data_IF_995258983350
#
_entry.id   IF_995258983350
#
_cell.length_a   1.000
_cell.length_b   1.000
_cell.length_c   1.000
_cell.angle_alpha   90.00
_cell.angle_beta   90.00
_cell.angle_gamma   90.00
#
_symmetry.space_group_name_H-M   'P 1'
#
loop_
_entity.id
_entity.type
_entity.pdbx_description
1 polymer ?
#
# COMPACT_ATOMS: atom_id res chain seq x y z
N UNK A 1 -5.89 -19.17 16.42
CA UNK A 1 -6.88 -18.36 16.46
C UNK A 1 -6.43 -17.30 15.07
N UNK A 2 -4.91 -16.99 15.06
CA UNK A 2 -4.29 -16.33 14.26
C UNK A 2 -4.45 -17.10 12.49
N UNK A 3 -3.90 -18.33 12.39
CA UNK A 3 -3.64 -19.52 11.83
C UNK A 3 -4.89 -19.64 10.54
N UNK A 4 -6.03 -18.90 11.34
CA UNK A 4 -7.34 -19.33 10.45
C UNK A 4 -8.07 -17.63 10.32
N UNK A 5 -8.22 -16.73 11.24
CA UNK A 5 -8.66 -15.33 10.90
C UNK A 5 -7.87 -14.51 9.93
N UNK A 6 -6.44 -15.06 9.97
CA UNK A 6 -5.47 -13.90 8.80
C UNK A 6 -6.21 -14.29 7.46
N UNK A 7 -5.66 -16.24 7.00
CA UNK A 7 -5.56 -16.24 5.84
C UNK A 7 -7.99 -15.92 5.22
N UNK A 8 -8.48 -15.68 6.06
CA UNK A 8 -9.91 -15.52 5.68
C UNK A 8 -9.64 -14.28 5.49
N UNK A 9 -8.74 -12.89 6.57
CA UNK A 9 -9.18 -11.35 6.47
C UNK A 9 -8.82 -11.65 4.52
N UNK A 10 -7.30 -12.05 4.78
CA UNK A 10 -6.29 -11.69 3.63
C UNK A 10 -7.04 -11.60 2.35
N UNK A 11 -7.91 -13.52 2.36
CA UNK A 11 -8.09 -13.52 1.14
C UNK A 11 -9.71 -12.62 0.34
N UNK A 12 -10.51 -12.29 1.74
CA UNK A 12 -11.73 -10.99 1.79
C UNK A 12 -11.38 -9.83 1.25
N UNK A 13 -9.90 -9.46 2.05
CA UNK A 13 -9.24 -8.25 1.30
C UNK A 13 -9.07 -8.29 -0.22
N UNK A 14 -8.22 -9.17 -0.59
CA UNK A 14 -7.61 -9.28 -2.14
C UNK A 14 -8.89 -9.50 -2.72
N UNK A 15 -9.88 -10.40 -2.49
CA UNK A 15 -11.24 -10.17 -3.36
C UNK A 15 -11.62 -9.33 -3.63
N UNK A 16 -11.97 -8.28 -2.33
CA UNK A 16 -12.53 -7.00 -2.39
C UNK A 16 -11.37 -5.89 -3.19
N UNK A 17 -10.14 -5.67 -2.96
CA UNK A 17 -9.37 -4.60 -3.25
C UNK A 17 -8.77 -5.03 -4.98
N UNK A 18 -9.42 -6.16 -5.60
CA UNK A 18 -9.00 -6.68 -7.04
C UNK A 18 -10.33 -5.89 -7.63
N UNK A 19 -11.66 -6.55 -7.35
CA UNK A 19 -13.09 -5.98 -7.70
C UNK A 19 -13.31 -4.73 -7.67
N UNK A 20 -12.99 -3.92 -6.89
CA UNK A 20 -13.29 -3.07 -6.44
C UNK A 20 -11.79 -1.70 -7.95
N UNK A 21 -10.66 -2.30 -7.69
CA UNK A 21 -9.93 -2.03 -8.53
C UNK A 21 -10.52 -1.98 -10.26
N UNK A 22 -11.47 -3.60 -10.44
CA UNK A 22 -11.88 -3.29 -11.75
C UNK A 22 -13.29 -2.90 -11.95
N UNK A 23 -14.20 -2.55 -10.95
CA UNK A 23 -14.92 -1.62 -10.61
C UNK A 23 -14.65 0.04 -11.52
N UNK A 24 -13.52 0.53 -10.96
CA UNK A 24 -13.06 1.43 -11.04
C UNK A 24 -13.16 1.65 -12.81
N UNK A 25 -11.93 0.67 -12.81
CA UNK A 25 -11.56 0.75 -14.56
C UNK A 25 -12.75 0.62 -15.80
N UNK A 26 -13.45 0.02 -15.43
CA UNK A 26 -14.73 -0.18 -16.30
C UNK A 26 -15.81 0.72 -16.18
N UNK A 27 -15.96 1.38 -14.86
CA UNK A 27 -16.38 2.91 -15.01
C UNK A 27 -15.77 4.15 -15.32
N UNK A 28 -14.27 3.74 -15.67
CA UNK A 28 -13.46 4.75 -16.56
C UNK A 28 -13.70 4.84 -17.92
N UNK A 29 -13.86 3.47 -18.69
CA UNK A 29 -14.14 3.18 -19.30
C UNK A 29 -15.76 3.85 -20.12
N UNK A 30 -16.24 4.09 -19.32
CA UNK A 30 -17.93 4.42 -19.87
C UNK A 30 -17.65 6.02 -19.47
N UNK A 31 -16.77 6.63 -18.79
CA UNK A 31 -17.20 8.17 -18.39
C UNK A 31 -15.68 9.08 -18.81
N UNK A 32 -14.70 8.10 -19.33
CA UNK A 32 -13.05 9.14 -19.13
C UNK A 32 -13.23 9.90 -18.27
N UNK A 33 -13.21 9.85 -16.88
CA UNK A 33 -13.23 10.49 -16.07
C UNK A 33 -11.66 9.84 -15.16
N UNK A 34 -10.36 10.93 -15.57
CA UNK A 34 -9.12 10.49 -14.90
C UNK A 34 -9.00 10.38 -13.81
N UNK A 35 -9.37 10.85 -12.93
CA UNK A 35 -9.32 10.50 -11.32
C UNK A 35 -10.11 8.96 -11.47
N UNK A 36 -11.09 8.28 -12.02
CA UNK A 36 -11.61 6.86 -11.93
C UNK A 36 -10.20 5.92 -12.57
N UNK A 37 -9.81 6.61 -13.71
CA UNK A 37 -8.50 5.89 -14.03
C UNK A 37 -7.31 5.67 -13.28
N UNK A 38 -6.85 6.21 -12.23
CA UNK A 38 -5.51 6.35 -11.12
C UNK A 38 -6.33 5.56 -10.11
N UNK A 39 -7.42 6.16 -9.27
CA UNK A 39 -8.21 4.96 -8.66
C UNK A 39 -8.08 3.21 -8.94
N UNK A 40 -8.52 3.32 -9.88
CA UNK A 40 -8.54 1.75 -10.67
C UNK A 40 -7.01 1.34 -10.73
N UNK A 41 -6.12 2.04 -11.17
CA UNK A 41 -4.67 1.58 -11.26
C UNK A 41 -4.16 1.73 -10.28
N UNK A 42 -4.40 2.48 -9.03
CA UNK A 42 -3.57 2.03 -7.47
C UNK A 42 -4.51 0.52 -6.88
N UNK A 43 -5.37 1.04 -7.34
CA UNK A 43 -6.14 0.02 -6.02
C UNK A 43 -5.78 -1.68 -6.54
N UNK A 44 -5.56 -1.91 -8.16
CA UNK A 44 -5.17 -2.81 -8.50
C UNK A 44 -4.08 -3.25 -8.39
N UNK A 45 -3.00 -2.37 -8.08
CA UNK A 45 -1.49 -2.49 -7.84
C UNK A 45 -1.01 -2.47 -6.83
N UNK A 46 -2.04 -2.21 -5.48
CA UNK A 46 -2.24 -2.72 -4.47
C UNK A 46 -2.66 -4.04 -3.85
N UNK A 47 -3.60 -4.34 -4.77
CA UNK A 47 -4.41 -6.40 -4.05
C UNK A 47 -3.06 -7.28 -5.29
N UNK A 48 -2.33 -6.35 -6.28
CA UNK A 48 -2.19 -7.43 -6.72
C UNK A 48 -0.65 -7.68 -6.42
N UNK A 49 0.00 -6.54 -6.01
CA UNK A 49 1.28 -6.14 -5.07
C UNK A 49 1.08 -6.84 -3.71
N UNK A 50 0.22 -6.90 -3.02
CA UNK A 50 0.32 -7.50 -1.72
C UNK A 50 -0.24 -8.95 -2.09
N UNK A 51 -0.91 -9.51 -3.01
CA UNK A 51 -1.11 -11.14 -3.53
C UNK A 51 0.37 -11.41 -3.27
N UNK A 52 1.71 -10.97 -3.79
CA UNK A 52 2.99 -12.03 -4.38
C UNK A 52 3.30 -11.95 -2.87
N UNK A 53 3.27 -11.26 -1.54
CA UNK A 53 3.46 -11.41 -0.06
C UNK A 53 2.16 -12.82 0.45
N UNK A 54 0.95 -11.97 0.42
CA UNK A 54 0.06 -12.28 0.99
C UNK A 54 -0.59 -13.83 0.81
N UNK A 55 -0.42 -14.40 -0.39
CA UNK A 55 -0.66 -15.70 -0.96
C UNK A 55 0.20 -16.98 -0.01
N UNK A 56 1.42 -16.69 -0.62
CA UNK A 56 2.53 -17.39 0.10
C UNK A 56 2.40 -17.26 1.73
N UNK A 57 1.92 -16.67 2.40
CA UNK A 57 1.90 -16.50 3.88
C UNK A 57 0.97 -17.12 4.34
N UNK A 58 -0.30 -16.92 3.37
CA UNK A 58 -1.65 -17.95 3.63
C UNK A 58 -1.29 -19.65 3.81
N UNK A 59 -0.33 -19.59 2.48
CA UNK A 59 0.48 -21.13 2.25
C UNK A 59 1.05 -21.42 3.55
N UNK A 60 2.17 -20.88 3.94
CA UNK A 60 2.64 -20.95 4.85
C UNK A 60 1.81 -20.86 6.49
N UNK A 61 0.90 -20.42 6.86
CA UNK A 61 0.04 -20.32 7.65
C UNK A 61 -0.75 -21.39 8.02
N UNK A 62 -1.38 -21.85 7.22
CA UNK A 62 -2.21 -22.97 6.85
C UNK A 62 -1.88 -24.47 6.75
N UNK A 63 -0.46 -24.48 5.81
CA UNK A 63 0.40 -25.60 5.79
C UNK A 63 1.35 -25.45 6.54
N UNK A 64 2.72 -26.11 5.91
CA UNK A 64 4.23 -26.71 6.92
C UNK A 64 4.37 -25.71 7.74
N UNK A 65 4.26 -24.72 7.58
CA UNK A 65 5.11 -23.38 8.52
C UNK A 65 5.43 -22.49 6.97
N UNK A 66 5.34 -21.09 7.65
CA UNK A 66 6.78 -19.79 6.93
C UNK A 66 7.72 -20.29 6.32
N UNK A 67 8.36 -20.74 7.73
CA UNK A 67 10.03 -21.20 7.29
C UNK A 67 10.17 -21.80 5.86
N UNK A 68 9.42 -22.52 5.97
CA UNK A 68 9.68 -23.75 4.29
C UNK A 68 9.18 -22.58 3.12
N UNK A 69 8.61 -21.31 3.66
CA UNK A 69 8.58 -20.56 1.82
C UNK A 69 9.13 -19.44 2.47
N UNK A 70 10.42 -19.26 2.65
CA UNK A 70 11.36 -18.20 3.00
C UNK A 70 11.56 -17.31 1.32
N UNK A 71 11.52 -18.53 -0.17
CA UNK A 71 12.26 -17.64 -0.92
C UNK A 71 10.61 -17.00 -1.49
N UNK A 72 9.74 -17.77 -1.76
CA UNK A 72 8.11 -16.96 -2.27
C UNK A 72 7.73 -15.90 -1.03
N UNK A 73 8.06 -15.78 0.34
CA UNK A 73 7.70 -14.58 1.28
C UNK A 73 9.37 -13.89 1.00
N UNK A 74 10.02 -14.02 0.86
CA UNK A 74 11.20 -13.18 0.20
C UNK A 74 10.90 -12.17 -1.00
N UNK A 75 10.42 -12.85 -2.21
CA UNK A 75 9.95 -12.60 -3.39
C UNK A 75 9.11 -11.52 -3.16
N UNK A 76 7.89 -12.10 -2.49
CA UNK A 76 6.56 -11.46 -2.09
C UNK A 76 6.70 -10.36 -1.25
N UNK A 77 7.99 -10.02 -0.14
CA UNK A 77 8.10 -9.23 0.26
C UNK A 77 9.19 -7.74 -0.95
N UNK A 78 9.52 -7.94 -1.51
CA UNK A 78 10.44 -7.18 -2.58
C UNK A 78 9.24 -6.82 -3.39
N UNK A 79 8.13 -7.43 -4.26
CA UNK A 79 7.55 -7.12 -5.37
C UNK A 79 6.78 -6.28 -4.52
N UNK A 80 5.85 -6.26 -3.36
CA UNK A 80 5.11 -5.32 -2.36
C UNK A 80 5.52 -4.26 -2.12
N UNK A 81 7.10 -3.88 -1.61
CA UNK A 81 8.16 -2.66 -1.49
C UNK A 81 8.17 -2.10 -2.41
N UNK A 82 8.07 -2.93 -4.22
CA UNK A 82 8.62 -2.06 -5.22
C UNK A 82 6.82 -1.40 -5.71
N UNK A 83 5.79 -2.12 -5.40
CA UNK A 83 4.51 -1.88 -5.88
C UNK A 83 3.84 -0.75 -4.98
N UNK A 84 3.84 -0.89 -3.56
CA UNK A 84 4.02 0.24 -2.22
C UNK A 84 4.71 1.29 -3.04
N UNK A 85 5.54 1.33 -3.41
CA UNK A 85 6.40 2.55 -4.04
C UNK A 85 5.85 3.19 -5.15
N UNK A 86 5.56 2.41 -5.86
CA UNK A 86 4.97 2.76 -7.28
C UNK A 86 3.08 3.34 -6.65
N UNK A 87 2.38 2.82 -5.79
CA UNK A 87 1.04 3.37 -5.21
C UNK A 87 1.13 4.54 -4.57
N UNK A 88 2.75 4.93 -3.94
CA UNK A 88 2.18 6.65 -3.38
C UNK A 88 2.37 7.27 -4.43
N UNK A 89 3.43 7.02 -5.66
CA UNK A 89 3.53 8.15 -6.47
C UNK A 89 2.26 8.18 -7.46
N UNK A 90 1.56 7.07 -7.78
CA UNK A 90 0.29 7.28 -8.36
C UNK A 90 -0.92 7.87 -7.35
N UNK A 91 -0.56 7.86 -5.81
CA UNK A 91 -1.28 8.50 -5.07
C UNK A 91 -1.34 10.27 -5.06
N UNK A 92 0.25 10.17 -4.97
CA UNK A 92 0.68 11.43 -5.41
C UNK A 92 -0.14 12.55 -6.41
N UNK A 93 -0.23 11.83 -7.46
CA UNK A 93 -0.67 12.14 -8.61
C UNK A 93 -2.28 12.86 -8.37
N UNK A 94 -3.04 11.22 -8.22
CA UNK A 94 -3.89 11.22 -8.18
C UNK A 94 -4.38 12.58 -6.91
N UNK A 95 -3.63 13.01 -6.33
CA UNK A 95 -4.30 14.07 -5.23
C UNK A 95 -3.42 15.75 -6.10
N UNK A 96 -2.62 15.46 -6.74
CA UNK A 96 -2.47 16.84 -7.61
C UNK A 96 -3.44 17.11 -8.88
N UNK A 97 -3.71 15.96 -9.09
CA UNK A 97 -4.93 16.31 -10.33
C UNK A 97 -6.06 16.56 -9.50
N UNK A 98 -6.84 15.74 -8.39
CA UNK A 98 -8.04 15.65 -8.10
C UNK A 98 -7.96 17.52 -7.50
N UNK A 99 -7.12 18.13 -6.89
CA UNK A 99 -7.30 19.59 -6.10
C UNK A 99 -6.49 20.57 -6.53
N UNK A 100 -6.53 20.02 -8.15
CA UNK A 100 -5.33 20.69 -9.23
C UNK A 100 -4.50 21.92 -8.94
N UNK A 101 -3.40 21.39 -8.06
CA UNK A 101 -2.61 22.05 -7.39
C UNK A 101 -1.76 22.28 -8.36
N UNK A 102 -1.19 23.94 -8.51
CA UNK A 102 -0.27 24.20 -9.06
C UNK A 102 1.41 24.15 -8.61
N UNK A 103 2.22 24.36 -9.24
CA UNK A 103 3.48 24.67 -8.65
C UNK A 103 4.02 23.52 -7.82
N UNK A 104 3.51 22.09 -7.89
CA UNK A 104 4.14 20.93 -7.26
C UNK A 104 5.86 20.46 -7.72
N UNK A 105 5.89 21.34 -8.21
CA UNK A 105 7.37 20.65 -8.82
C UNK A 105 8.08 20.45 -7.74
N UNK A 106 8.52 21.22 -6.42
CA UNK A 106 9.25 20.88 -5.39
C UNK A 106 9.14 19.53 -4.89
N UNK A 107 7.64 19.39 -4.82
CA UNK A 107 6.69 18.13 -4.13
C UNK A 107 7.34 16.97 -4.70
N UNK A 108 7.11 17.06 -6.09
CA UNK A 108 7.32 16.02 -7.46
C UNK A 108 8.47 15.38 -7.07
N UNK A 109 9.83 16.80 -6.99
CA UNK A 109 10.92 16.28 -6.79
C UNK A 109 11.15 15.47 -5.97
N UNK A 110 10.67 15.55 -4.29
CA UNK A 110 10.59 14.74 -3.27
C UNK A 110 10.46 13.35 -3.60
N UNK A 111 9.53 13.38 -4.04
CA UNK A 111 8.13 11.90 -4.49
C UNK A 111 8.50 11.04 -5.24
N UNK A 112 10.02 11.48 -6.10
CA UNK A 112 10.38 11.23 -7.29
C UNK A 112 12.17 10.51 -6.56
N UNK A 113 12.56 11.61 -6.17
CA UNK A 113 14.06 11.09 -4.88
C UNK A 113 13.53 9.87 -4.22
N UNK A 114 12.65 10.35 -3.55
CA UNK A 114 12.64 9.17 -2.37
C UNK A 114 11.84 7.61 -3.07
N UNK A 115 11.38 7.72 -4.08
CA UNK A 115 10.69 6.39 -5.20
C UNK A 115 12.08 5.89 -5.42
N UNK A 116 12.99 6.57 -6.61
CA UNK A 116 14.00 6.09 -6.99
C UNK A 116 15.46 5.43 -6.10
N UNK A 117 15.61 6.42 -4.60
CA UNK A 117 16.73 6.03 -3.48
C UNK A 117 16.02 4.30 -3.06
N UNK A 118 14.38 4.59 -2.69
CA UNK A 118 13.91 3.29 -1.90
C UNK A 118 14.13 2.48 -3.47
N UNK A 119 14.48 2.28 -4.99
CA UNK A 119 14.14 1.42 -5.87
C UNK A 119 15.71 1.20 -5.78
N UNK A 120 16.58 2.10 -5.84
CA UNK A 120 18.26 1.11 -5.99
C UNK A 120 18.15 0.45 -4.15
N UNK A 121 17.96 1.22 -3.11
CA UNK A 121 18.08 0.47 -1.91
C UNK A 121 17.04 -0.81 -2.11
N UNK A 122 15.73 -1.24 -2.96
CA UNK A 122 15.56 -2.36 -2.97
C UNK A 122 16.20 -3.38 -3.81
N UNK A 123 17.28 -3.21 -4.43
CA UNK A 123 17.95 -3.65 -5.73
C UNK A 123 19.28 -4.55 -4.66
N UNK A 124 19.62 -3.39 -3.62
CA UNK A 124 20.94 -3.88 -3.10
C UNK A 124 20.71 -5.45 -3.00
N UNK A 125 22.32 -6.36 -2.63
CA UNK A 125 22.28 -7.91 -2.61
C UNK A 125 21.58 -7.53 -0.61
N UNK A 126 22.75 -6.97 -0.17
CA UNK A 126 22.67 -6.38 0.94
C UNK A 126 21.07 -6.95 1.73
N UNK A 127 20.01 -6.98 1.10
CA UNK A 127 18.99 -7.03 1.68
C UNK A 127 18.64 -8.49 2.53
N UNK A 128 19.26 -9.45 1.76
CA UNK A 128 18.87 -10.39 2.14
C UNK A 128 17.58 -11.54 1.76
N UNK A 129 17.07 -10.86 0.58
CA UNK A 129 15.56 -11.01 0.57
C UNK A 129 15.18 -12.83 0.70
N UNK A 130 15.94 -13.57 0.15
CA UNK A 130 15.71 -15.34 0.23
C UNK A 130 16.70 -15.85 1.17
N UNK A 131 17.11 -14.90 2.51
CA UNK A 131 17.54 -15.66 3.25
C UNK A 131 17.05 -15.96 4.16
N UNK A 132 17.23 -16.60 6.02
CA UNK A 132 16.20 -17.04 6.64
C UNK A 132 16.40 -16.06 7.64
N UNK A 133 17.77 -15.45 7.39
CA UNK A 133 17.75 -14.01 8.76
C UNK A 133 18.39 -12.70 7.72
N UNK A 134 17.72 -12.10 6.87
CA UNK A 134 17.54 -10.90 6.01
C UNK A 134 17.93 -9.76 6.71
N UNK A 135 18.70 -8.86 6.58
CA UNK A 135 19.23 -7.66 7.01
C UNK A 135 18.36 -6.90 7.53
N UNK A 136 19.01 -6.68 8.62
CA UNK A 136 18.18 -5.99 9.57
C UNK A 136 18.28 -4.70 9.00
N UNK A 137 19.20 -3.79 9.25
CA UNK A 137 20.18 -2.49 8.46
C UNK A 137 19.21 -2.60 7.32
N UNK A 138 19.25 -2.97 6.39
CA UNK A 138 18.93 -2.71 5.22
C UNK A 138 17.20 -2.78 5.19
N UNK A 139 16.99 -3.73 6.01
CA UNK A 139 15.48 -3.30 6.46
C UNK A 139 14.89 -1.95 6.71
N UNK A 140 15.93 -1.47 7.69
CA UNK A 140 15.48 -0.03 7.87
C UNK A 140 16.26 0.88 6.97
N UNK A 141 17.13 1.06 6.24
CA UNK A 141 17.47 1.75 5.01
C UNK A 141 16.38 2.02 4.05
N UNK A 142 16.01 1.16 3.24
CA UNK A 142 14.90 0.53 2.19
C UNK A 142 13.53 1.36 2.73
N UNK A 143 13.36 1.64 4.10
CA UNK A 143 11.94 1.83 4.40
C UNK A 143 11.91 3.51 5.12
N UNK A 144 13.25 3.80 5.36
CA UNK A 144 13.58 5.23 5.36
C UNK A 144 12.78 6.19 4.35
N UNK A 145 13.19 6.11 2.86
CA UNK A 145 12.82 6.86 1.58
C UNK A 145 11.14 6.26 1.88
N UNK A 146 10.56 5.17 2.28
CA UNK A 146 9.03 5.19 2.18
C UNK A 146 8.29 5.95 3.16
N UNK A 147 9.26 5.49 4.68
CA UNK A 147 8.46 6.68 5.46
C UNK A 147 8.05 8.06 4.71
N UNK A 148 9.47 8.33 4.58
CA UNK A 148 9.49 10.48 4.02
C UNK A 148 8.28 10.00 3.31
N UNK A 149 8.08 9.66 1.92
CA UNK A 149 7.13 9.37 1.27
C UNK A 149 6.02 9.46 1.79
N UNK A 150 5.17 8.32 2.86
CA UNK A 150 4.13 8.54 4.00
C UNK A 150 4.02 9.70 4.38
N UNK A 151 5.25 10.19 5.11
CA UNK A 151 4.82 11.45 5.90
C UNK A 151 4.24 12.86 5.02
N UNK A 152 5.25 12.89 4.14
CA UNK A 152 4.99 13.99 3.16
C UNK A 152 3.84 13.76 2.21
N UNK A 153 2.76 12.59 2.19
CA UNK A 153 1.23 12.10 1.57
C UNK A 153 1.09 12.70 2.97
N UNK A 154 1.11 12.27 3.92
CA UNK A 154 -0.21 12.77 5.12
C UNK A 154 -0.24 14.45 5.25
N UNK A 155 1.25 15.43 5.42
CA UNK A 155 1.07 16.48 5.34
C UNK A 155 0.11 16.78 3.87
N UNK A 156 0.33 16.61 3.15
CA UNK A 156 -0.55 17.17 1.52
C UNK A 156 -1.72 16.78 1.89
N UNK A 157 -2.40 15.90 2.86
CA UNK A 157 -3.35 15.08 2.39
C UNK A 157 -3.99 15.79 3.55
N UNK A 158 -3.68 16.11 4.54
CA UNK A 158 -4.16 17.20 5.69
C UNK A 158 -4.43 18.38 5.22
N UNK A 159 -3.52 18.93 3.99
CA UNK A 159 -3.69 20.49 3.50
C UNK A 159 -4.65 20.69 2.62
N UNK A 160 -4.59 19.53 1.44
CA UNK A 160 -5.15 19.69 0.41
C UNK A 160 -6.48 19.21 0.61
N UNK A 161 -6.74 17.65 0.99
CA UNK A 161 -8.03 17.41 1.85
C UNK A 161 -9.16 18.36 2.70
N UNK A 162 -9.07 19.34 2.83
CA UNK A 162 -9.82 19.46 3.86
C UNK A 162 -11.23 19.63 3.88
N UNK A 163 -11.80 20.06 2.91
CA UNK A 163 -13.18 20.12 2.66
C UNK A 163 -13.77 18.84 1.57
N UNK A 164 -13.01 18.01 1.35
CA UNK A 164 -13.49 17.02 1.04
C UNK A 164 -13.89 15.73 1.64
N UNK A 165 -15.12 15.74 1.22
CA UNK A 165 -16.11 14.54 2.08
C UNK A 165 -15.45 13.48 1.60
N UNK A 166 -15.08 12.84 0.34
CA UNK A 166 -14.99 11.41 0.72
C UNK A 166 -13.37 11.28 0.71
N UNK A 167 -12.19 12.35 0.59
CA UNK A 167 -11.07 12.51 0.83
C UNK A 167 -10.55 12.79 2.36
N UNK A 168 -11.12 13.48 2.73
CA UNK A 168 -10.59 14.27 4.08
C UNK A 168 -10.29 13.65 5.45
N UNK A 169 -10.31 12.91 5.76
CA UNK A 169 -9.85 11.59 6.53
C UNK A 169 -8.49 10.51 6.00
N UNK A 170 -8.46 10.80 4.73
CA UNK A 170 -7.55 9.95 4.20
C UNK A 170 -5.77 10.09 4.99
N UNK A 171 -5.44 11.40 5.07
CA UNK A 171 -4.48 11.61 6.04
C UNK A 171 -3.96 10.97 7.20
N UNK A 172 -5.68 10.52 8.25
CA UNK A 172 -5.42 9.87 8.98
C UNK A 172 -5.38 8.06 8.82
N UNK A 173 -6.33 7.79 7.62
CA UNK A 173 -6.12 6.24 7.16
C UNK A 173 -4.37 5.98 6.79
N UNK A 174 -4.07 6.72 6.09
CA UNK A 174 -2.80 6.88 5.76
C UNK A 174 -1.45 6.80 7.27
N UNK A 175 -1.80 7.43 7.84
CA UNK A 175 -0.91 7.99 9.23
C UNK A 175 -0.92 6.39 10.20
N UNK A 176 -2.18 6.14 10.49
CA UNK A 176 -2.76 4.84 11.05
C UNK A 176 -1.84 3.54 10.03
N UNK A 177 -2.27 3.93 9.06
CA UNK A 177 -1.45 2.42 8.11
C UNK A 177 -0.22 2.66 7.97
N UNK A 178 0.59 3.43 8.32
CA UNK A 178 1.97 3.57 8.46
C UNK A 178 2.71 3.31 9.46
N UNK A 179 1.85 3.84 10.94
CA UNK A 179 1.74 3.57 12.20
C UNK A 179 2.03 1.94 12.17
N UNK A 180 0.80 1.32 12.20
CA UNK A 180 1.15 -0.22 12.06
C UNK A 180 1.84 -1.05 11.38
N UNK A 181 2.16 -0.45 9.92
CA UNK A 181 3.50 -0.88 9.18
C UNK A 181 4.93 -1.08 9.85
N UNK A 182 5.13 0.21 10.74
CA UNK A 182 6.28 0.76 10.96
C UNK A 182 6.51 -0.23 12.36
N UNK A 183 5.37 -0.68 12.96
CA UNK A 183 5.46 -1.57 14.42
C UNK A 183 5.73 -3.19 13.39
N UNK A 184 4.98 -3.07 12.89
CA UNK A 184 5.13 -4.59 11.80
C UNK A 184 6.93 -4.94 11.32
N UNK A 185 7.35 -4.10 10.26
CA UNK A 185 8.90 -3.83 10.17
C UNK A 185 9.61 -3.92 11.19
N UNK A 186 9.61 -3.76 12.04
CA UNK A 186 10.86 -3.66 13.29
C UNK A 186 10.51 -4.15 14.42
N UNK A 187 9.06 -4.95 14.82
CA UNK A 187 9.05 -5.86 15.64
C UNK A 187 8.36 -7.44 15.09
N UNK A 188 8.19 -7.33 14.57
CA UNK A 188 7.77 -8.91 13.69
C UNK A 188 8.55 -9.84 13.92
N UNK A 189 9.87 -9.68 13.48
CA UNK A 189 10.97 -11.25 13.69
C UNK A 189 11.16 -11.13 15.48
N UNK A 190 10.42 -10.35 16.41
CA UNK A 190 11.00 -10.42 17.71
C UNK A 190 9.27 -10.93 18.31
N UNK A 191 8.73 -10.13 18.30
CA UNK A 191 6.78 -10.80 18.50
C UNK A 191 6.10 -11.12 17.60
N UNK A 192 5.53 -12.35 17.53
CA UNK A 192 4.02 -12.60 16.15
C UNK A 192 3.29 -12.04 16.60
N UNK A 193 2.77 -11.28 17.97
CA UNK A 193 1.90 -10.07 17.86
C UNK A 193 2.11 -8.88 17.26
N UNK A 194 3.45 -8.37 16.84
CA UNK A 194 3.72 -7.36 15.43
C UNK A 194 3.14 -7.87 14.12
N UNK A 195 3.55 -8.92 13.91
CA UNK A 195 3.16 -9.23 12.35
C UNK A 195 1.35 -9.14 12.47
N UNK A 196 1.02 -9.44 13.22
CA UNK A 196 -0.60 -9.22 12.77
C UNK A 196 -1.33 -7.97 12.80
N UNK A 197 -0.51 -6.39 13.40
CA UNK A 197 -0.29 -5.45 12.81
C UNK A 197 -0.72 -5.22 11.44
N UNK A 198 -0.64 -5.90 10.46
CA UNK A 198 -0.51 -6.11 9.12
C UNK A 198 -2.28 -5.91 8.83
N UNK A 199 -3.09 -6.49 9.43
CA UNK A 199 -4.68 -6.20 9.49
C UNK A 199 -4.98 -5.17 9.78
N UNK A 200 -4.74 -4.01 11.26
CA UNK A 200 -5.53 -2.91 11.22
C UNK A 200 -4.78 -1.95 10.39
N UNK A 201 -3.75 -2.22 9.50
CA UNK A 201 -3.17 -1.96 8.46
C UNK A 201 -3.72 -1.98 6.90
N UNK A 202 -4.30 -3.03 6.78
CA UNK A 202 -5.32 -3.36 5.67
C UNK A 202 -6.87 -3.05 5.71
N UNK A 203 -7.65 -2.86 7.01
CA UNK A 203 -8.52 -1.75 7.01
C UNK A 203 -8.63 -0.74 6.99
N UNK A 204 -7.19 -0.14 6.83
CA UNK A 204 -6.93 1.26 6.62
C UNK A 204 -7.27 1.62 5.20
N UNK A 205 -6.57 0.11 4.72
CA UNK A 205 -6.93 0.18 2.93
C UNK A 205 -8.04 0.03 2.20
N UNK A 206 -8.58 -0.86 3.10
CA UNK A 206 -10.09 -1.41 2.45
C UNK A 206 -11.37 0.03 2.81
N UNK A 207 -10.72 1.33 3.95
CA UNK A 207 -11.55 2.14 4.09
C UNK A 207 -10.79 2.89 3.53
N UNK A 208 -10.32 2.97 2.60
CA UNK A 208 -9.94 4.28 1.53
C UNK A 208 -10.56 4.11 0.25
N UNK A 209 -10.59 2.37 -0.27
CA UNK A 209 -11.10 1.64 -1.23
C UNK A 209 -12.81 2.37 -0.95
N UNK A 210 -13.32 1.74 0.29
CA UNK A 210 -15.02 2.53 0.46
C UNK A 210 -14.81 3.73 0.17
N UNK A 211 -14.08 4.67 0.44
CA UNK A 211 -14.42 6.13 0.36
C UNK A 211 -14.64 6.55 -1.15
N UNK A 212 -13.26 5.97 -1.82
CA UNK A 212 -12.91 6.04 -3.34
C UNK A 212 -14.06 5.25 -3.93
N UNK A 213 -15.04 4.57 -3.68
CA UNK A 213 -16.25 3.50 -4.36
C UNK A 213 -17.51 4.49 -3.97
N UNK A 214 -17.31 5.10 -2.59
CA UNK A 214 -18.25 6.10 -2.11
C UNK A 214 -18.40 7.54 -3.04
N UNK A 215 -17.01 8.22 -3.75
CA UNK A 215 -17.37 8.67 -4.72
C UNK A 215 -17.66 8.34 -6.42
N UNK A 216 -17.44 7.26 -6.32
CA UNK A 216 -17.84 6.88 -7.69
C UNK A 216 -19.72 7.10 -7.71
N UNK A 217 -20.08 6.30 -6.36
CA UNK A 217 -21.57 6.50 -6.35
C UNK A 217 -22.17 7.73 -6.86
N UNK A 218 -21.16 8.67 -6.24
CA UNK A 218 -22.11 10.43 -6.63
C UNK A 218 -21.49 10.38 -8.06
N UNK A 219 -20.67 9.75 -8.71
CA UNK A 219 -20.20 10.13 -10.00
C UNK A 219 -21.84 9.82 -10.95
N UNK A 220 -22.60 8.39 -10.53
CA UNK A 220 -22.59 7.94 -11.15
C UNK A 220 -24.36 8.30 -10.87
N UNK A 221 -24.39 9.39 -10.10
CA UNK A 221 -25.98 10.17 -10.31
C UNK A 221 -26.12 11.32 -11.11
N UNK A 222 -24.84 11.69 -11.40
CA UNK A 222 -24.58 13.26 -12.37
C UNK A 222 -24.35 12.10 -14.36
#
# INVERSE_FOLDING_TARGET
MQKIMEPIFEIGYLLFALSAGVIFLVAYGKRRENSLLLLGLMTLLLGVGDAFHLIPRMWGLLGDGLENHTFSLGLGKLITSATMTLFYLLFYWFFVKRYEKKNTLPLTLAFLLFALARFILLALPQNGWFEADPSKLFAILRNVPFLLMGALFVCISFLWAKEDRFFKYTYLLVFFSFGFYMITVLLASRYTWAGMMMLPKTVCYVLMIVNALRYLRTLSKQ
#
